data_IF_423598742433
#
_entry.id   IF_423598742433
#
_cell.length_a   1.000
_cell.length_b   1.000
_cell.length_c   1.000
_cell.angle_alpha   90.00
_cell.angle_beta   90.00
_cell.angle_gamma   90.00
#
_symmetry.space_group_name_H-M   'P 1'
#
loop_
_entity.id
_entity.type
_entity.pdbx_description
1 polymer ?
#
# COMPACT_ATOMS: atom_id res chain seq x y z
N UNK A 1 20.89 -34.43 -29.52
CA UNK A 1 21.58 -33.27 -28.62
C UNK A 1 21.19 -32.03 -29.06
N UNK A 2 20.56 -31.16 -28.63
CA UNK A 2 20.46 -29.57 -29.06
C UNK A 2 20.44 -28.67 -28.27
N UNK A 3 21.95 -28.54 -27.69
CA UNK A 3 22.52 -27.73 -26.88
C UNK A 3 21.31 -25.82 -26.61
N UNK A 4 20.89 -25.99 -25.27
CA UNK A 4 19.65 -25.38 -24.89
C UNK A 4 20.98 -23.66 -24.70
N UNK A 5 20.32 -22.68 -25.73
CA UNK A 5 21.35 -21.13 -25.45
C UNK A 5 20.74 -20.83 -23.98
N UNK A 6 21.10 -20.21 -23.02
CA UNK A 6 20.84 -19.31 -22.10
C UNK A 6 19.50 -18.41 -22.44
N UNK A 7 18.33 -18.19 -21.98
CA UNK A 7 17.21 -17.30 -22.20
C UNK A 7 18.05 -15.75 -21.70
N UNK A 8 17.83 -14.97 -23.12
CA UNK A 8 18.46 -13.41 -22.73
C UNK A 8 17.96 -12.74 -21.45
N UNK A 9 18.84 -12.87 -20.72
CA UNK A 9 19.22 -11.21 -19.19
C UNK A 9 18.63 -10.17 -20.66
N UNK A 10 17.35 -10.05 -20.57
CA UNK A 10 16.60 -8.87 -21.33
C UNK A 10 16.90 -7.99 -20.60
N UNK A 11 17.06 -6.83 -20.26
CA UNK A 11 16.55 -5.65 -19.68
C UNK A 11 15.28 -5.49 -19.11
N UNK A 12 15.05 -6.12 -17.83
CA UNK A 12 13.49 -5.51 -17.86
C UNK A 12 13.21 -3.95 -17.25
N UNK A 13 12.65 -3.04 -17.92
CA UNK A 13 13.12 -1.17 -17.49
C UNK A 13 12.29 -1.56 -16.00
N UNK A 14 13.29 -0.86 -15.22
CA UNK A 14 13.23 -1.21 -13.70
C UNK A 14 11.85 -0.77 -13.46
N UNK A 15 11.19 -1.42 -13.29
CA UNK A 15 9.52 -0.85 -12.59
C UNK A 15 10.05 -0.13 -11.57
N UNK A 16 9.36 1.35 -11.53
CA UNK A 16 9.37 2.39 -11.07
C UNK A 16 9.88 2.28 -9.67
N UNK A 17 11.19 2.40 -9.30
CA UNK A 17 11.79 1.84 -7.67
C UNK A 17 10.41 1.61 -6.87
N UNK A 18 9.77 0.77 -6.78
CA UNK A 18 8.49 0.41 -5.85
C UNK A 18 9.12 1.39 -4.49
N UNK A 19 8.50 2.18 -4.25
CA UNK A 19 8.72 3.27 -2.76
C UNK A 19 8.34 2.20 -1.79
N UNK A 20 9.59 2.56 -0.84
CA UNK A 20 9.90 1.64 0.30
C UNK A 20 8.53 2.26 1.11
N UNK A 21 8.15 1.58 1.50
CA UNK A 21 6.64 1.47 2.45
C UNK A 21 7.14 1.34 3.96
N UNK A 22 6.90 1.83 4.55
CA UNK A 22 6.33 2.00 5.84
C UNK A 22 5.03 0.87 6.15
N UNK A 23 5.30 0.54 7.81
CA UNK A 23 4.18 0.08 8.18
C UNK A 23 3.12 0.65 7.88
N UNK A 24 2.24 -0.45 7.60
CA UNK A 24 0.06 0.03 7.11
C UNK A 24 -0.11 -0.98 7.99
N UNK A 25 -2.04 -0.03 8.15
CA UNK A 25 -2.59 -1.17 8.25
C UNK A 25 -3.72 -0.73 7.73
N UNK A 26 -4.31 -1.51 6.73
CA UNK A 26 -5.47 -1.55 5.50
C UNK A 26 -6.71 -2.38 6.12
N UNK A 27 -8.22 -1.56 5.82
CA UNK A 27 -8.71 -2.33 5.92
C UNK A 27 -9.49 -2.19 4.85
N UNK A 28 -10.74 -2.93 4.58
CA UNK A 28 -11.46 -3.26 3.38
C UNK A 28 -12.81 -3.80 4.39
N UNK A 29 -13.88 -2.85 3.78
CA UNK A 29 -15.65 -3.30 3.87
C UNK A 29 -16.20 -3.67 2.48
N UNK A 30 -16.52 -4.85 2.49
CA UNK A 30 -17.52 -4.60 1.61
C UNK A 30 -19.11 -4.63 1.44
N UNK A 31 -19.45 -4.44 0.57
CA UNK A 31 -20.75 -3.63 0.79
C UNK A 31 -21.61 -4.96 0.01
N UNK A 32 -22.82 -4.81 0.63
CA UNK A 32 -23.92 -5.49 0.09
C UNK A 32 -24.38 -5.47 -1.55
N UNK A 33 -23.99 -4.52 -2.15
CA UNK A 33 -24.19 -4.09 -4.02
C UNK A 33 -22.81 -4.67 -4.27
N UNK A 34 -21.90 -5.47 -3.74
CA UNK A 34 -20.60 -5.82 -4.59
C UNK A 34 -19.79 -4.55 -4.43
N UNK A 35 -19.71 -3.29 -3.94
CA UNK A 35 -18.85 -2.06 -3.55
C UNK A 35 -17.62 -2.31 -2.41
N UNK A 36 -16.93 -1.83 -2.55
CA UNK A 36 -15.89 -1.96 -1.30
C UNK A 36 -15.07 -0.14 -1.08
N UNK A 37 -15.07 -0.22 0.16
CA UNK A 37 -14.83 0.85 0.79
C UNK A 37 -13.27 0.40 1.67
N UNK A 38 -12.12 1.10 0.75
CA UNK A 38 -10.80 0.90 1.13
C UNK A 38 -10.16 2.40 1.96
N UNK A 39 -9.90 1.79 3.36
CA UNK A 39 -9.11 2.72 4.12
C UNK A 39 -7.83 2.43 4.29
N UNK A 40 -7.13 2.71 4.50
CA UNK A 40 -5.21 2.54 4.61
C UNK A 40 -4.78 3.89 5.69
N UNK A 41 -4.25 3.20 6.33
CA UNK A 41 -3.17 4.44 7.63
C UNK A 41 -1.56 3.74 7.33
N UNK A 42 -1.09 4.78 7.27
CA UNK A 42 0.51 4.51 6.66
C UNK A 42 1.69 5.42 7.58
N UNK A 43 2.54 4.66 7.68
CA UNK A 43 3.89 5.30 8.44
C UNK A 43 4.45 6.61 7.16
N UNK A 44 4.19 6.33 5.94
CA UNK A 44 4.59 6.88 5.13
C UNK A 44 5.71 6.06 3.74
N UNK A 45 6.13 6.57 3.13
CA UNK A 45 7.19 6.45 2.25
C UNK A 45 8.55 6.65 2.10
N UNK A 46 9.38 5.81 1.61
CA UNK A 46 11.00 6.63 1.26
C UNK A 46 10.95 6.38 0.03
N UNK A 47 10.79 7.90 -0.42
CA UNK A 47 10.92 7.90 -1.77
C UNK A 47 11.47 9.41 -2.65
N UNK A 48 11.37 9.50 -3.69
CA UNK A 48 11.06 11.34 -4.08
C UNK A 48 9.82 11.77 -4.53
N UNK A 49 9.46 12.34 -3.71
CA UNK A 49 8.17 12.98 -3.75
C UNK A 49 7.29 12.53 -2.35
N UNK A 50 8.51 12.04 -1.39
CA UNK A 50 7.63 11.80 -0.22
C UNK A 50 7.39 13.46 0.33
N UNK A 51 5.71 13.21 1.43
CA UNK A 51 5.79 14.04 2.33
C UNK A 51 5.96 14.67 3.53
N UNK A 52 7.14 13.85 3.55
CA UNK A 52 7.12 13.58 5.36
C UNK A 52 8.41 13.13 5.34
N UNK A 53 8.87 12.48 6.52
CA UNK A 53 9.70 11.38 6.99
C UNK A 53 9.00 10.39 7.53
N UNK A 54 9.04 9.01 7.43
CA UNK A 54 8.78 8.06 7.43
C UNK A 54 8.26 8.03 9.19
N UNK A 55 6.86 7.81 9.92
CA UNK A 55 6.30 7.79 10.89
C UNK A 55 7.22 6.67 11.82
N UNK A 56 7.37 6.90 13.28
CA UNK A 56 7.36 5.54 13.79
C UNK A 56 6.24 4.83 13.80
N UNK A 57 5.26 4.69 13.85
CA UNK A 57 3.64 4.25 14.09
C UNK A 57 2.98 4.60 13.45
N UNK A 58 2.33 3.39 12.87
CA UNK A 58 1.18 4.34 12.33
C UNK A 58 0.04 5.57 13.07
N UNK A 59 -0.29 6.46 12.59
CA UNK A 59 -1.21 7.46 12.92
C UNK A 59 -2.56 7.04 13.72
N UNK A 60 -3.42 5.80 12.89
CA UNK A 60 -4.14 4.89 13.60
C UNK A 60 -3.88 3.77 13.97
N UNK A 61 -4.84 3.64 15.12
CA UNK A 61 -4.53 2.05 15.87
C UNK A 61 -5.65 1.41 14.89
N UNK A 62 -5.67 0.05 14.88
CA UNK A 62 -6.94 -0.88 14.31
C UNK A 62 -7.83 -0.87 14.71
N UNK A 63 -8.13 -0.83 15.95
CA UNK A 63 -9.48 -0.18 16.04
C UNK A 63 -10.07 1.30 15.72
N UNK A 64 -9.75 2.20 15.50
CA UNK A 64 -9.44 3.31 14.97
C UNK A 64 -9.93 3.54 13.54
N UNK A 65 -9.08 2.44 12.40
CA UNK A 65 -9.61 2.28 11.36
C UNK A 65 -10.46 1.43 10.84
N UNK A 66 -10.80 0.46 11.86
CA UNK A 66 -11.66 0.16 12.14
C UNK A 66 -12.75 0.61 12.09
N UNK A 67 -12.93 1.49 12.95
CA UNK A 67 -14.23 2.73 13.09
C UNK A 67 -14.58 3.46 11.95
N UNK A 68 -13.46 3.97 11.75
CA UNK A 68 -13.37 4.83 10.05
C UNK A 68 -13.61 3.80 9.64
N UNK A 69 -13.71 2.90 9.04
CA UNK A 69 -14.51 2.55 7.40
C UNK A 69 -15.69 1.88 7.80
N UNK A 70 -16.52 1.29 9.38
CA UNK A 70 -17.68 1.47 9.70
C UNK A 70 -18.50 2.73 9.56
N UNK A 71 -17.68 3.78 9.83
CA UNK A 71 -18.44 5.33 9.64
C UNK A 71 -17.93 5.96 9.05
N UNK A 72 -17.91 5.68 7.93
CA UNK A 72 -16.97 7.23 6.93
C UNK A 72 -17.73 7.95 7.15
N UNK A 73 -18.40 8.78 7.64
CA UNK A 73 -18.96 10.28 7.34
C UNK A 73 -18.02 11.07 8.75
N UNK A 74 -16.70 10.49 9.05
CA UNK A 74 -15.65 11.31 9.94
C UNK A 74 -14.61 11.40 9.38
N UNK A 75 -13.48 12.39 9.67
CA UNK A 75 -13.53 13.48 10.33
C UNK A 75 -13.88 14.79 9.57
N UNK A 76 -14.50 15.98 10.06
CA UNK A 76 -14.37 17.43 10.26
C UNK A 76 -12.95 18.04 10.33
#
# INVERSE_FOLDING_TARGET
MGEVAPAHGGDRPALHPVPDWGREFAAVLNLKDGRALHARDSTGYRGKGRLGPLLRTPPLTRAQLTKLIQNPALPK
#
